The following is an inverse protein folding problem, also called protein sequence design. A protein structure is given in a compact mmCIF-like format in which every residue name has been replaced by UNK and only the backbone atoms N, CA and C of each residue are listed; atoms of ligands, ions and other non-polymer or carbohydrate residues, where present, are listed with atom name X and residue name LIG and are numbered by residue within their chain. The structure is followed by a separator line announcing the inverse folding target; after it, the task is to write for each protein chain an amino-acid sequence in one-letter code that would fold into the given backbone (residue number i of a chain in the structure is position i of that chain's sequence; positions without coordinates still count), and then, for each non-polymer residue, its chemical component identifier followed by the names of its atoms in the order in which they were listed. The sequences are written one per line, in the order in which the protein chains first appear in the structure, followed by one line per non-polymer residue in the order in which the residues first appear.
data_IF_044855930421
#
_entry.id   IF_044855930421
#
_cell.length_a   1.000
_cell.length_b   1.000
_cell.length_c   1.000
_cell.angle_alpha   90.00
_cell.angle_beta   90.00
_cell.angle_gamma   90.00
#
_symmetry.space_group_name_H-M   'P 1'
#
loop_
_entity.id
_entity.type
_entity.pdbx_description
1 polymer ?
#
# COMPACT_ATOMS: atom_id res chain seq x y z
N UNK A 1 -7.62 -31.11 7.69
CA UNK A 1 -6.46 -30.19 6.91
C UNK A 1 -7.08 -28.76 7.45
N UNK A 2 -6.73 -29.00 8.56
CA UNK A 2 -6.89 -26.88 8.93
C UNK A 2 -5.65 -26.08 8.51
N UNK A 3 -6.05 -25.67 7.29
CA UNK A 3 -4.39 -24.17 6.72
C UNK A 3 -4.96 -23.29 8.25
N UNK A 4 -3.80 -23.12 8.71
CA UNK A 4 -3.99 -21.73 9.81
C UNK A 4 -4.47 -20.43 9.45
N UNK A 5 -5.32 -19.66 9.91
CA UNK A 5 -5.76 -18.42 9.40
C UNK A 5 -4.20 -17.62 9.67
N UNK A 6 -3.32 -17.61 10.41
CA UNK A 6 -2.67 -16.73 10.69
C UNK A 6 -1.38 -16.88 9.17
N UNK A 7 -1.54 -18.15 7.90
CA UNK A 7 -0.61 -18.85 7.05
C UNK A 7 -1.44 -18.03 5.92
N UNK A 8 -2.73 -18.29 5.67
CA UNK A 8 -3.61 -17.25 4.68
C UNK A 8 -3.14 -15.57 4.98
N UNK A 9 -3.11 -15.24 6.36
CA UNK A 9 -3.52 -13.67 6.43
C UNK A 9 -1.77 -13.02 6.09
N UNK A 10 -0.70 -14.07 6.11
CA UNK A 10 0.90 -13.82 5.18
C UNK A 10 1.09 -13.66 4.32
N UNK A 11 0.16 -14.97 3.46
CA UNK A 11 0.52 -14.80 2.51
C UNK A 11 -0.33 -13.88 1.91
N UNK A 12 -2.05 -13.41 2.28
CA UNK A 12 -2.10 -12.12 1.72
C UNK A 12 -1.42 -10.93 1.98
N UNK A 13 -0.77 -10.74 3.06
CA UNK A 13 -0.33 -9.47 3.19
C UNK A 13 0.88 -9.02 2.75
N UNK A 14 1.67 -10.59 1.77
CA UNK A 14 2.70 -10.46 1.13
C UNK A 14 2.54 -9.81 -0.43
N UNK A 15 1.64 -9.69 -0.60
CA UNK A 15 0.66 -8.92 -1.86
C UNK A 15 0.49 -7.86 -1.97
N UNK A 16 -0.29 -7.11 -0.96
CA UNK A 16 -1.00 -6.21 -0.67
C UNK A 16 0.31 -4.73 -0.83
N UNK A 17 0.77 -4.95 -0.85
CA UNK A 17 2.12 -3.85 -0.26
C UNK A 17 2.44 -3.74 -2.38
N UNK A 18 2.31 -4.96 -3.11
CA UNK A 18 2.49 -4.56 -4.23
C UNK A 18 1.81 -4.03 -5.20
N UNK A 19 0.18 -5.22 -4.45
CA UNK A 19 -0.72 -4.16 -5.60
C UNK A 19 -0.93 -2.95 -4.89
N UNK A 20 -0.79 -2.30 -3.85
CA UNK A 20 -1.13 -1.19 -4.04
C UNK A 20 0.23 0.13 -4.29
N UNK A 21 1.31 -0.16 -4.60
CA UNK A 21 2.64 0.14 -5.55
C UNK A 21 2.17 -0.12 -6.71
N UNK A 22 1.39 -0.98 -7.26
CA UNK A 22 0.76 -1.10 -8.77
C UNK A 22 -0.02 0.11 -8.95
N UNK A 23 -1.24 -0.14 -8.17
CA UNK A 23 -2.20 0.74 -8.39
C UNK A 23 -1.36 2.30 -8.29
N UNK A 24 -0.64 2.57 -7.50
CA UNK A 24 0.03 4.31 -7.17
C UNK A 24 1.13 4.67 -8.76
N UNK A 25 1.43 3.51 -8.68
CA UNK A 25 2.62 3.69 -10.33
C UNK A 25 1.30 3.66 -11.69
N UNK A 26 0.38 3.28 -11.44
CA UNK A 26 -0.19 3.75 -12.63
C UNK A 26 -1.09 5.08 -12.57
N UNK A 27 -1.64 5.43 -11.70
CA UNK A 27 -2.13 6.03 -11.20
C UNK A 27 -1.31 7.70 -11.79
N UNK A 28 -0.29 7.31 -10.88
CA UNK A 28 0.79 8.48 -11.25
C UNK A 28 1.84 8.42 -12.40
N UNK A 29 1.25 7.58 -12.73
CA UNK A 29 2.37 7.71 -14.32
C UNK A 29 3.88 6.75 -13.73
N UNK A 30 3.94 6.51 -13.09
CA UNK A 30 5.44 6.60 -12.21
C UNK A 30 6.09 4.73 -12.25
N UNK A 31 7.29 4.92 -11.84
CA UNK A 31 7.43 2.95 -11.53
C UNK A 31 6.92 2.95 -10.24
N UNK A 32 6.93 1.29 -9.83
CA UNK A 32 6.51 0.45 -9.02
C UNK A 32 7.51 1.04 -7.38
N UNK A 33 8.88 1.15 -7.89
CA UNK A 33 9.39 1.63 -7.02
C UNK A 33 9.28 3.10 -6.47
N UNK A 34 9.17 3.66 -7.09
CA UNK A 34 8.70 5.10 -6.89
C UNK A 34 7.34 5.18 -6.34
N UNK A 35 6.80 4.45 -6.48
CA UNK A 35 5.42 4.89 -5.77
C UNK A 35 5.43 4.21 -4.47
N UNK A 36 6.31 2.63 -4.26
CA UNK A 36 6.85 1.97 -2.76
C UNK A 36 7.31 3.53 -2.40
N UNK A 37 8.29 4.16 -2.57
CA UNK A 37 9.04 4.89 -1.87
C UNK A 37 7.91 6.17 -1.39
N UNK A 38 7.04 6.27 -2.17
CA UNK A 38 5.96 7.42 -1.76
C UNK A 38 4.58 6.95 -0.31
N UNK A 39 4.50 5.61 -1.03
CA UNK A 39 3.68 4.86 -0.16
C UNK A 39 4.41 5.08 0.95
N UNK A 40 5.50 4.12 1.54
CA UNK A 40 6.50 4.24 2.89
C UNK A 40 6.48 6.07 2.97
N UNK A 41 6.70 7.15 3.00
CA UNK A 41 6.49 8.27 3.01
C UNK A 41 5.67 9.01 3.38
N UNK A 42 4.45 8.97 2.67
CA UNK A 42 3.01 9.13 3.82
C UNK A 42 2.87 8.13 4.84
N UNK A 43 3.10 6.85 4.87
CA UNK A 43 2.94 6.00 5.81
C UNK A 43 3.84 6.88 7.62
N UNK A 44 5.35 7.23 6.84
CA UNK A 44 5.72 7.50 7.99
C UNK A 44 4.95 9.06 8.12
N UNK A 45 5.03 10.31 7.57
CA UNK A 45 4.06 11.32 7.49
C UNK A 45 2.96 11.58 8.92
N UNK A 46 2.06 10.49 8.23
CA UNK A 46 0.50 9.79 9.06
C UNK A 46 1.14 9.12 10.23
N UNK A 47 2.02 8.47 10.78
CA UNK A 47 2.39 7.45 11.99
C UNK A 47 1.78 6.07 11.51
N UNK A 48 1.60 6.08 10.64
CA UNK A 48 0.87 4.69 10.35
C UNK A 48 1.96 3.18 9.34
N UNK A 49 1.47 1.97 9.53
CA UNK A 49 2.26 1.07 8.97
C UNK A 49 2.14 0.91 7.48
N UNK A 50 3.28 1.53 6.32
CA UNK A 50 2.72 0.88 5.34
C UNK A 50 2.15 -0.21 4.67
N UNK A 51 1.69 -1.20 5.37
CA UNK A 51 0.83 -2.25 5.11
C UNK A 51 -0.77 -1.86 5.55
N UNK A 52 -0.85 -1.21 6.25
CA UNK A 52 -1.94 -0.39 6.87
C UNK A 52 -2.02 0.68 5.39
N UNK A 53 -1.65 1.45 5.43
CA UNK A 53 -1.95 2.26 3.80
C UNK A 53 -2.14 1.52 2.79
N UNK A 54 -1.60 0.10 2.46
CA UNK A 54 -1.73 -0.76 1.60
C UNK A 54 -3.17 -0.91 1.31
N UNK A 55 -3.35 -1.49 2.94
CA UNK A 55 -4.61 -2.12 2.81
C UNK A 55 -5.83 -1.42 2.38
N UNK A 56 -5.41 -0.11 3.37
CA UNK A 56 -6.58 0.82 2.74
C UNK A 56 -6.93 1.31 1.54
N UNK A 57 -5.87 1.34 0.76
CA UNK A 57 -5.28 1.67 -1.05
C UNK A 57 -6.48 0.38 -1.76
N UNK A 58 -6.11 -0.66 -0.96
CA UNK A 58 -6.65 -1.72 -2.06
C UNK A 58 -8.08 -1.86 -1.40
N UNK A 59 -8.86 -2.00 -0.57
CA UNK A 59 -10.05 -1.84 0.05
C UNK A 59 -10.44 -0.32 -0.68
N UNK A 60 -10.14 0.60 -1.50
CA UNK A 60 -10.43 1.93 -1.84
C UNK A 60 -11.03 2.54 -0.70
N UNK A 61 -10.74 2.42 0.62
CA UNK A 61 -10.73 3.53 2.04
C UNK A 61 -10.13 4.60 1.93
N UNK A 62 -8.47 4.61 1.22
CA UNK A 62 -7.96 5.50 0.77
C UNK A 62 -8.19 5.64 -0.67
N UNK A 63 -7.83 7.29 -0.57
CA UNK A 63 -7.37 7.64 -2.23
C UNK A 63 -5.95 7.49 -2.60
N UNK A 64 -5.46 7.02 -3.74
CA UNK A 64 -4.19 6.74 -4.38
C UNK A 64 -3.79 8.12 -4.48
N UNK A 65 -4.52 9.39 -4.87
CA UNK A 65 -4.37 10.37 -4.95
C UNK A 65 -3.59 11.46 -3.70
N UNK A 66 -4.14 11.04 -2.58
CA UNK A 66 -3.79 11.49 -1.15
C UNK A 66 -2.70 10.82 -0.55
N UNK A 67 -2.30 9.66 -0.78
CA UNK A 67 -0.66 9.19 -0.96
C UNK A 67 0.19 9.65 -2.10
N UNK A 68 -0.13 10.54 -3.11
CA UNK A 68 0.67 10.57 -3.81
C UNK A 68 0.95 12.33 -4.26
N UNK A 69 -0.06 13.14 -3.12
CA UNK A 69 0.35 14.30 -3.02
C UNK A 69 1.32 14.50 -1.46
N UNK A 70 2.48 14.87 -1.90
CA UNK A 70 3.05 15.27 -0.52
C UNK A 70 2.54 16.59 -0.49
N UNK A 71 1.68 16.39 0.94
CA UNK A 71 1.34 18.00 1.35
C UNK A 71 2.99 18.61 2.05
N UNK A 72 3.98 19.84 1.52
CA UNK A 72 4.97 20.13 1.49
C UNK A 72 4.24 21.16 2.43
#
# INVERSE_FOLDING_TARGET
MTSSPATQAALSSKGVPDIAAGMLAATAAITPAEAGARLRAYARVHHRRPADIADALVRRTLSPRSVLAPET
#
